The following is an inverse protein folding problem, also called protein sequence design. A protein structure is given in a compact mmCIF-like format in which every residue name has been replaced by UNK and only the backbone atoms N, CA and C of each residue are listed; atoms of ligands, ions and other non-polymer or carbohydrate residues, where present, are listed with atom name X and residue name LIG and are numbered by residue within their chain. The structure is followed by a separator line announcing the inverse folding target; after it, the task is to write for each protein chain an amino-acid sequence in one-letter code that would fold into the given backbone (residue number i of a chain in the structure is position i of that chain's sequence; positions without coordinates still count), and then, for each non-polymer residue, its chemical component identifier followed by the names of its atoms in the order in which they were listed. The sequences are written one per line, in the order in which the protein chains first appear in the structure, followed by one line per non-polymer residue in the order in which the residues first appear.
data_IF_357186105648
#
_entry.id   IF_357186105648
#
_cell.length_a   1.000
_cell.length_b   1.000
_cell.length_c   1.000
_cell.angle_alpha   90.00
_cell.angle_beta   90.00
_cell.angle_gamma   90.00
#
_symmetry.space_group_name_H-M   'P 1'
#
loop_
_entity.id
_entity.type
_entity.pdbx_description
1 polymer ?
#
# COMPACT_ATOMS: atom_id res chain seq x y z
N UNK A 1 10.49 25.54 12.28
CA UNK A 1 11.00 25.12 11.14
C UNK A 1 11.69 26.01 10.02
N UNK A 2 13.14 26.23 9.80
CA UNK A 2 13.42 27.53 9.03
C UNK A 2 13.23 27.23 7.79
N UNK A 3 13.74 28.39 6.97
CA UNK A 3 13.75 28.40 5.23
C UNK A 3 14.64 27.35 4.97
N UNK A 4 15.48 27.42 5.33
CA UNK A 4 16.61 26.79 5.01
C UNK A 4 16.32 24.95 4.65
N UNK A 5 15.40 24.54 6.00
CA UNK A 5 14.74 23.64 5.59
C UNK A 5 13.61 22.93 4.73
N UNK A 6 12.96 24.20 4.04
CA UNK A 6 12.03 24.00 3.11
C UNK A 6 12.59 23.87 1.81
N UNK A 7 14.06 24.81 2.31
CA UNK A 7 14.31 24.82 0.43
C UNK A 7 15.01 23.54 0.22
N UNK A 8 15.24 22.96 1.49
CA UNK A 8 15.91 21.28 1.35
C UNK A 8 15.02 20.25 1.02
N UNK A 9 13.38 20.36 1.30
CA UNK A 9 12.67 19.91 1.46
C UNK A 9 11.90 19.84 0.03
N UNK A 10 11.96 21.10 -0.67
CA UNK A 10 11.37 21.57 -2.26
C UNK A 10 12.76 21.13 -3.11
N UNK A 11 13.89 21.03 -2.94
CA UNK A 11 14.99 20.41 -3.32
C UNK A 11 14.97 19.07 -4.04
N UNK A 12 14.64 18.53 -2.46
CA UNK A 12 14.59 16.79 -2.82
C UNK A 12 13.17 16.58 -3.12
N UNK A 13 12.15 17.61 -3.24
CA UNK A 13 10.86 17.02 -3.85
C UNK A 13 10.97 17.19 -5.87
N UNK A 14 12.04 18.12 -6.35
CA UNK A 14 12.17 18.50 -7.58
C UNK A 14 13.20 17.59 -7.87
N UNK A 15 13.75 17.51 -7.14
CA UNK A 15 15.57 16.64 -8.30
C UNK A 15 14.70 15.03 -8.83
N UNK A 16 14.04 14.59 -8.86
CA UNK A 16 13.21 13.59 -9.90
C UNK A 16 12.89 14.86 -11.41
N UNK A 17 12.56 15.62 -11.69
CA UNK A 17 11.97 16.28 -12.45
C UNK A 17 12.88 17.39 -12.68
N UNK A 18 14.40 17.47 -12.33
CA UNK A 18 15.44 18.19 -12.68
C UNK A 18 15.89 17.33 -13.72
N UNK A 19 16.27 16.12 -13.51
CA UNK A 19 16.58 14.76 -14.13
C UNK A 19 15.71 14.44 -15.29
N UNK A 20 14.63 14.60 -14.72
CA UNK A 20 13.38 14.33 -15.89
C UNK A 20 12.16 15.02 -16.11
N UNK A 21 12.76 16.47 -16.88
CA UNK A 21 11.84 17.17 -16.71
C UNK A 21 10.52 16.82 -17.42
N UNK A 22 10.63 15.48 -18.69
CA UNK A 22 9.21 15.50 -19.42
C UNK A 22 8.32 14.82 -18.14
N UNK A 23 8.83 14.45 -16.74
CA UNK A 23 7.61 14.76 -15.45
C UNK A 23 6.70 16.09 -15.33
N UNK A 24 7.19 17.20 -16.12
CA UNK A 24 5.98 18.36 -16.04
C UNK A 24 5.14 18.54 -17.22
N UNK A 25 5.27 17.95 -18.25
CA UNK A 25 4.65 17.58 -19.19
C UNK A 25 3.09 16.70 -19.22
N UNK A 26 2.26 17.64 -18.76
CA UNK A 26 0.69 16.43 -18.69
C UNK A 26 0.62 15.57 -19.59
N UNK A 27 0.85 16.07 -20.72
CA UNK A 27 0.18 14.61 -21.74
C UNK A 27 0.93 13.50 -21.45
N UNK A 28 2.53 13.97 -21.10
CA UNK A 28 3.64 12.79 -20.84
C UNK A 28 2.98 12.20 -19.83
N UNK A 29 2.34 12.73 -18.64
CA UNK A 29 2.89 12.28 -17.51
C UNK A 29 1.08 11.68 -17.10
N UNK A 30 0.08 11.95 -18.28
CA UNK A 30 -1.09 10.99 -18.52
C UNK A 30 -1.23 9.46 -19.28
N UNK A 31 -0.38 9.92 -20.49
CA UNK A 31 0.29 9.00 -21.03
C UNK A 31 0.98 7.73 -20.19
N UNK A 32 2.20 7.99 -19.64
CA UNK A 32 3.06 7.17 -18.51
C UNK A 32 2.20 6.55 -17.66
N UNK A 33 0.63 7.27 -17.12
CA UNK A 33 0.11 6.90 -15.94
C UNK A 33 -1.11 5.63 -16.66
N UNK A 34 -1.20 6.02 -17.72
CA UNK A 34 -2.00 5.03 -18.78
C UNK A 34 -0.95 3.58 -18.41
N UNK A 35 0.10 3.89 -19.47
CA UNK A 35 1.03 2.46 -19.46
C UNK A 35 1.08 1.71 -18.39
N UNK A 36 1.36 2.87 -17.53
CA UNK A 36 1.64 2.05 -15.41
C UNK A 36 0.58 1.07 -15.12
N UNK A 37 -0.62 1.74 -15.37
CA UNK A 37 -2.28 1.43 -15.10
C UNK A 37 -1.80 -0.23 -15.78
N UNK A 38 -1.89 -0.28 -17.48
CA UNK A 38 -1.94 -1.29 -18.34
C UNK A 38 -0.62 -1.93 -18.00
N UNK A 39 0.38 -1.66 -17.00
CA UNK A 39 1.64 -2.75 -16.89
C UNK A 39 1.04 -3.31 -15.60
N UNK A 40 0.15 -2.48 -14.76
CA UNK A 40 -0.38 -2.88 -13.34
C UNK A 40 -1.18 -4.04 -13.51
N UNK A 41 -2.20 -3.86 -14.65
CA UNK A 41 -3.08 -4.80 -14.87
C UNK A 41 -3.37 -5.68 -15.39
N UNK A 42 -2.05 -6.37 -16.57
CA UNK A 42 -2.01 -6.62 -17.46
C UNK A 42 -1.89 -8.35 -17.33
N UNK A 43 -3.28 -8.22 -18.07
CA UNK A 43 -3.43 -10.66 -17.44
C UNK A 43 -3.15 -11.04 -18.97
N UNK A 44 -2.18 -10.37 -19.95
CA UNK A 44 -1.38 -11.24 -20.86
C UNK A 44 -0.46 -12.32 -20.02
N UNK A 45 0.08 -12.98 -21.46
CA UNK A 45 0.49 -14.38 -21.68
C UNK A 45 1.93 -14.98 -20.71
N UNK A 46 1.89 -16.21 -20.25
CA UNK A 46 3.04 -16.58 -19.89
C UNK A 46 4.17 -15.99 -19.63
N UNK A 47 4.54 -15.69 -21.10
CA UNK A 47 5.83 -15.19 -22.13
C UNK A 47 6.17 -13.83 -21.76
N UNK A 48 4.92 -12.83 -21.24
CA UNK A 48 5.18 -11.36 -20.91
C UNK A 48 6.70 -10.89 -20.01
N UNK A 49 7.16 -9.88 -20.61
CA UNK A 49 8.27 -9.18 -20.37
C UNK A 49 7.99 -8.51 -18.79
N UNK A 50 8.99 -8.34 -18.28
CA UNK A 50 9.15 -7.47 -17.08
C UNK A 50 8.48 -5.79 -17.60
N UNK A 51 8.66 -5.84 -18.37
CA UNK A 51 8.43 -3.99 -19.10
C UNK A 51 6.74 -4.16 -19.20
N UNK A 52 6.42 -4.95 -19.47
CA UNK A 52 4.41 -4.79 -19.85
C UNK A 52 3.87 -5.76 -19.07
N UNK A 53 4.16 -6.27 -17.66
CA UNK A 53 3.65 -6.98 -16.91
C UNK A 53 4.60 -7.03 -15.51
N UNK A 54 3.63 -6.50 -14.32
CA UNK A 54 4.32 -6.24 -13.46
C UNK A 54 4.81 -7.75 -12.34
N UNK A 55 3.93 -8.77 -12.74
CA UNK A 55 3.82 -10.41 -12.32
C UNK A 55 4.94 -10.95 -12.95
N UNK A 56 5.37 -10.75 -14.46
CA UNK A 56 6.53 -10.75 -14.72
C UNK A 56 7.91 -9.89 -14.22
N UNK A 57 7.97 -8.42 -14.14
CA UNK A 57 8.96 -8.08 -13.41
C UNK A 57 9.04 -8.98 -12.35
N UNK A 58 7.92 -8.92 -11.57
CA UNK A 58 7.98 -9.37 -9.83
C UNK A 58 8.76 -10.36 -10.14
N UNK A 59 8.66 -11.49 -10.55
CA UNK A 59 9.55 -13.30 -10.59
C UNK A 59 10.80 -12.77 -11.10
N UNK A 60 11.05 -11.82 -12.34
CA UNK A 60 12.70 -11.65 -12.53
C UNK A 60 13.57 -10.76 -11.78
N UNK A 61 12.50 -10.07 -11.20
CA UNK A 61 13.53 -9.33 -9.38
C UNK A 61 13.52 -10.90 -8.61
N UNK A 62 12.92 -11.38 -8.44
CA UNK A 62 13.06 -12.37 -7.09
C UNK A 62 13.75 -13.36 -8.25
N UNK A 63 14.49 -14.06 -8.92
CA UNK A 63 15.12 -15.10 -9.63
C UNK A 63 16.14 -15.49 -8.90
N UNK A 64 16.84 -14.15 -8.57
CA UNK A 64 18.04 -14.64 -7.73
C UNK A 64 17.90 -15.16 -6.75
N UNK A 65 16.58 -15.46 -5.88
CA UNK A 65 15.89 -16.40 -4.65
C UNK A 65 16.12 -17.81 -5.25
N UNK A 66 16.22 -17.57 -6.24
CA UNK A 66 16.37 -19.55 -6.57
C UNK A 66 17.94 -19.97 -6.58
N UNK A 67 18.73 -19.53 -6.57
CA UNK A 67 20.35 -19.72 -6.75
C UNK A 67 20.41 -19.30 -5.34
N UNK A 68 19.85 -18.45 -4.17
CA UNK A 68 20.91 -18.20 -3.34
C UNK A 68 20.58 -19.00 -2.43
N UNK A 69 21.64 -19.68 -1.19
CA UNK A 69 22.11 -20.22 -0.36
C UNK A 69 20.94 -20.46 1.14
N UNK A 70 20.48 -21.26 1.76
CA UNK A 70 19.49 -21.16 2.46
C UNK A 70 19.71 -20.28 3.82
N UNK A 71 21.42 -19.60 4.02
CA UNK A 71 21.45 -18.59 4.79
C UNK A 71 21.29 -17.13 4.26
N UNK A 72 21.44 -17.30 2.63
CA UNK A 72 20.94 -15.74 2.20
C UNK A 72 19.41 -15.49 2.26
N UNK A 73 18.41 -16.73 1.78
CA UNK A 73 17.22 -16.87 2.08
C UNK A 73 16.45 -15.76 3.43
N UNK A 74 17.58 -16.93 4.60
CA UNK A 74 17.24 -16.43 5.85
C UNK A 74 17.87 -14.61 6.27
N UNK A 75 18.83 -14.26 5.72
CA UNK A 75 18.96 -12.77 5.84
C UNK A 75 18.47 -11.91 4.79
N UNK A 76 17.90 -12.60 3.68
CA UNK A 76 16.78 -11.80 2.98
C UNK A 76 15.56 -11.76 3.77
N UNK A 77 15.28 -12.49 4.53
CA UNK A 77 14.24 -12.56 5.64
C UNK A 77 13.97 -11.63 6.84
N UNK A 78 15.10 -11.35 7.24
CA UNK A 78 15.36 -10.47 8.53
C UNK A 78 15.58 -8.86 7.87
N UNK A 79 16.26 -9.22 6.56
CA UNK A 79 16.23 -7.71 6.02
C UNK A 79 14.58 -7.45 6.08
N UNK A 80 13.45 -8.02 5.47
CA UNK A 80 12.35 -7.85 5.28
C UNK A 80 11.87 -7.58 6.75
N UNK A 81 12.10 -8.07 7.45
CA UNK A 81 11.71 -7.77 8.64
C UNK A 81 11.37 -6.02 9.26
N UNK A 82 12.47 -5.49 8.68
CA UNK A 82 12.14 -3.77 8.51
C UNK A 82 10.95 -3.34 8.35
N UNK A 83 10.24 -3.85 7.06
CA UNK A 83 8.79 -3.37 6.92
C UNK A 83 7.75 -3.21 8.27
N UNK A 84 8.07 -4.26 8.92
CA UNK A 84 7.22 -4.28 10.19
C UNK A 84 7.45 -3.36 11.05
N UNK A 85 8.69 -2.92 11.52
CA UNK A 85 9.31 -1.77 12.01
C UNK A 85 9.19 -0.87 11.86
N UNK A 86 9.45 -0.29 10.48
CA UNK A 86 8.24 0.77 9.74
C UNK A 86 6.80 1.01 10.13
N UNK A 87 6.20 -0.26 10.07
CA UNK A 87 4.52 -0.33 10.74
C UNK A 87 4.54 0.14 11.81
N UNK A 88 5.65 -0.10 12.74
CA UNK A 88 5.49 -0.44 14.52
C UNK A 88 5.66 1.03 14.68
N UNK A 89 6.46 1.49 14.20
CA UNK A 89 6.65 3.16 14.22
C UNK A 89 5.45 3.96 13.79
N UNK A 90 4.84 3.59 12.80
CA UNK A 90 3.42 4.60 12.54
C UNK A 90 2.60 4.34 13.42
N UNK A 91 2.05 3.13 14.10
CA UNK A 91 0.98 2.59 14.35
C UNK A 91 1.58 3.50 16.15
N UNK A 92 2.84 3.43 16.48
CA UNK A 92 3.21 4.22 17.74
C UNK A 92 3.02 5.54 17.32
N UNK A 93 2.52 6.26 16.36
CA UNK A 93 2.40 7.70 16.22
C UNK A 93 1.11 7.87 16.25
N UNK A 94 0.05 7.06 16.54
CA UNK A 94 -1.44 7.03 15.93
C UNK A 94 -2.09 7.69 17.04
N UNK A 95 -3.05 8.60 17.52
CA UNK A 95 -3.61 9.26 18.46
C UNK A 95 -4.60 7.69 19.04
N UNK A 96 -4.23 7.02 18.75
CA UNK A 96 -5.74 5.84 19.49
C UNK A 96 -4.02 5.12 19.95
N UNK A 97 -2.99 5.10 19.79
CA UNK A 97 -1.80 4.43 21.12
C UNK A 97 -1.45 5.17 21.89
N UNK A 98 -2.13 6.45 22.18
CA UNK A 98 -1.55 7.27 23.19
C UNK A 98 -0.20 7.17 23.56
N UNK A 99 0.83 6.78 22.55
CA UNK A 99 2.06 6.90 22.17
C UNK A 99 2.70 6.15 23.31
N UNK A 100 1.64 4.60 23.50
CA UNK A 100 1.99 3.59 24.06
C UNK A 100 3.32 2.81 23.58
N UNK A 101 4.29 2.49 23.78
CA UNK A 101 5.34 1.30 23.36
C UNK A 101 4.98 0.21 23.17
N UNK A 102 3.32 -0.07 23.71
CA UNK A 102 3.29 -2.20 24.10
C UNK A 102 3.00 -2.76 22.79
N UNK A 103 4.10 -3.82 22.77
CA UNK A 103 3.47 -4.68 21.73
C UNK A 103 2.01 -5.21 21.44
N UNK A 104 1.26 -5.24 22.28
CA UNK A 104 -0.13 -5.60 22.19
C UNK A 104 -0.85 -4.48 21.63
N UNK A 105 -0.87 -3.33 21.49
CA UNK A 105 -1.14 -2.11 20.60
C UNK A 105 -0.72 -2.50 18.94
N UNK A 106 0.70 -3.13 19.16
CA UNK A 106 0.84 -2.76 17.59
C UNK A 106 0.24 -4.30 16.99
N UNK A 107 0.14 -5.48 17.64
CA UNK A 107 -0.64 -6.67 17.68
C UNK A 107 -2.50 -6.43 17.07
N UNK A 108 -2.98 -5.90 17.94
CA UNK A 108 -4.05 -4.92 17.70
C UNK A 108 -4.28 -4.36 16.74
N UNK A 109 -3.64 -3.58 16.38
CA UNK A 109 -3.33 -2.73 15.30
C UNK A 109 -3.30 -3.48 13.40
N UNK A 110 -3.30 -4.79 13.61
CA UNK A 110 -3.25 -6.16 12.59
C UNK A 110 -4.29 -6.84 12.05
N UNK A 111 -5.49 -6.42 12.76
CA UNK A 111 -7.64 -6.58 12.54
C UNK A 111 -7.52 -5.45 11.48
N UNK A 112 -6.71 -3.86 11.59
CA UNK A 112 -7.05 -3.11 10.31
C UNK A 112 -7.03 -3.74 9.13
N UNK A 113 -5.52 -4.44 8.72
CA UNK A 113 -4.77 -5.29 7.88
C UNK A 113 -5.69 -6.57 7.10
N UNK A 114 -6.26 -7.65 8.48
CA UNK A 114 -7.24 -8.73 7.90
C UNK A 114 -8.56 -7.95 7.58
N UNK A 115 -8.78 -6.87 8.13
CA UNK A 115 -10.39 -6.32 8.00
C UNK A 115 -10.16 -5.53 6.16
N UNK A 116 -9.15 -4.59 6.13
CA UNK A 116 -8.76 -3.79 4.97
C UNK A 116 -8.67 -5.13 3.54
N UNK A 117 -7.92 -6.33 4.22
CA UNK A 117 -8.11 -7.64 3.09
C UNK A 117 -9.01 -8.21 2.69
N UNK A 118 -10.10 -8.53 3.75
CA UNK A 118 -11.13 -9.25 3.98
C UNK A 118 -11.92 -8.63 2.92
N UNK A 119 -12.34 -7.22 3.77
CA UNK A 119 -12.79 -6.14 2.12
C UNK A 119 -12.33 -6.10 1.00
N UNK A 120 -11.26 -6.26 0.43
CA UNK A 120 -10.74 -6.34 -0.81
C UNK A 120 -10.88 -7.68 -1.66
N UNK A 121 -11.16 -8.88 -0.87
CA UNK A 121 -11.55 -10.00 -1.12
C UNK A 121 -13.04 -10.30 -1.18
N UNK A 122 -13.42 -9.37 -0.54
CA UNK A 122 -15.27 -9.81 -0.72
C UNK A 122 -16.07 -9.23 -1.96
N UNK A 123 -14.94 -7.58 -2.35
CA UNK A 123 -15.71 -6.70 -3.21
C UNK A 123 -14.89 -6.93 -3.94
N UNK A 124 -13.90 -7.87 -4.47
CA UNK A 124 -13.39 -8.35 -5.95
C UNK A 124 -14.89 -9.73 -6.45
N UNK A 125 -14.77 -10.40 -5.31
CA UNK A 125 -16.13 -11.81 -5.38
C UNK A 125 -17.13 -11.23 -5.60
N UNK A 126 -17.77 -10.26 -5.11
CA UNK A 126 -18.53 -9.30 -5.88
C UNK A 126 -18.77 -8.89 -7.22
N UNK A 127 -17.52 -8.30 -7.69
CA UNK A 127 -17.59 -8.06 -8.60
C UNK A 127 -17.35 -8.79 -9.41
N UNK A 128 -16.69 -9.91 -9.33
CA UNK A 128 -16.80 -10.92 -10.62
C UNK A 128 -17.39 -11.50 -10.57
N UNK A 129 -18.45 -11.66 -9.72
CA UNK A 129 -19.80 -12.63 -9.74
C UNK A 129 -20.90 -12.02 -10.25
N UNK A 130 -21.04 -10.53 -9.68
CA UNK A 130 -22.25 -9.77 -10.10
C UNK A 130 -21.58 -8.45 -11.17
N UNK A 131 -20.22 -8.25 -11.68
CA UNK A 131 -19.69 -7.52 -12.39
C UNK A 131 -20.41 -7.17 -13.64
N UNK A 132 -20.51 -8.67 -14.84
CA UNK A 132 -20.99 -8.75 -15.82
C UNK A 132 -22.58 -8.99 -16.09
N UNK A 133 -23.72 -9.07 -15.08
CA UNK A 133 -24.83 -9.08 -15.11
C UNK A 133 -25.70 -7.68 -14.39
N UNK A 134 -25.35 -7.15 -13.46
CA UNK A 134 -26.05 -6.11 -12.45
C UNK A 134 -24.73 -5.46 -11.65
N UNK A 135 -24.83 -4.02 -12.64
CA UNK A 135 -23.75 -3.04 -11.86
C UNK A 135 -24.20 -2.47 -11.00
N UNK A 136 -26.06 -2.39 -10.42
CA UNK A 136 -26.62 -1.59 -9.54
C UNK A 136 -25.96 -2.44 -8.08
N UNK A 137 -26.07 -3.79 -8.15
CA UNK A 137 -25.42 -4.50 -6.84
C UNK A 137 -24.12 -4.08 -6.39
N UNK A 138 -22.95 -3.88 -7.09
CA UNK A 138 -21.71 -3.63 -7.16
C UNK A 138 -21.34 -1.78 -6.63
N UNK A 139 -22.62 -1.54 -6.97
CA UNK A 139 -22.27 0.01 -6.68
C UNK A 139 -23.00 -0.12 -5.21
N UNK A 140 -23.79 -0.61 -5.06
CA UNK A 140 -24.59 -0.25 -4.13
C UNK A 140 -23.55 -1.11 -2.78
N UNK A 141 -23.17 -1.91 -2.92
CA UNK A 141 -21.74 -2.84 -2.03
C UNK A 141 -20.82 -1.76 -1.88
N UNK A 142 -20.30 -0.79 -2.54
CA UNK A 142 -19.17 0.18 -2.81
C UNK A 142 -19.82 1.36 -1.87
N UNK A 143 -21.17 1.86 -1.86
CA UNK A 143 -22.02 2.43 -1.31
C UNK A 143 -22.15 2.27 0.22
N UNK A 144 -22.77 1.02 0.42
CA UNK A 144 -22.76 0.83 1.73
C UNK A 144 -21.39 0.33 2.81
N UNK A 145 -20.15 0.25 1.85
CA UNK A 145 -18.76 0.12 2.55
C UNK A 145 -18.45 1.40 2.72
N UNK A 146 -18.85 2.55 1.86
CA UNK A 146 -18.39 3.89 2.33
C UNK A 146 -19.37 4.46 3.55
N UNK A 147 -20.22 4.24 4.07
CA UNK A 147 -21.03 4.39 5.10
C UNK A 147 -20.56 3.98 5.94
N UNK A 148 -20.18 2.41 5.98
CA UNK A 148 -19.47 1.92 7.03
C UNK A 148 -18.40 2.08 7.20
N UNK A 149 -17.93 2.34 6.35
CA UNK A 149 -16.38 3.42 6.82
C UNK A 149 -16.23 4.60 7.46
N UNK A 150 -17.23 5.20 7.43
CA UNK A 150 -17.58 6.38 7.93
C UNK A 150 -18.00 6.44 8.93
N UNK A 151 -19.19 5.51 9.24
CA UNK A 151 -18.99 5.32 10.94
C UNK A 151 -18.78 4.74 11.46
N UNK A 152 -17.42 4.05 10.81
CA UNK A 152 -16.18 3.85 11.56
C UNK A 152 -15.50 4.54 12.47
N UNK A 153 -15.08 5.60 11.35
CA UNK A 153 -14.08 7.04 11.64
C UNK A 153 -14.79 7.37 12.67
N UNK A 154 -16.36 7.90 12.87
CA UNK A 154 -17.22 8.65 13.92
C UNK A 154 -16.92 7.99 14.97
N UNK A 155 -17.27 6.53 15.53
CA UNK A 155 -17.46 5.46 16.11
C UNK A 155 -16.02 5.66 16.40
N UNK A 156 -14.28 5.51 16.20
CA UNK A 156 -13.12 5.82 16.74
C UNK A 156 -13.14 7.06 17.54
N UNK A 157 -13.48 7.75 16.64
CA UNK A 157 -13.04 9.34 17.10
C UNK A 157 -14.01 9.70 18.67
N UNK A 158 -15.06 9.05 18.91
CA UNK A 158 -15.93 9.27 19.84
C UNK A 158 -15.60 7.98 21.11
N UNK A 159 -15.10 7.31 20.54
CA UNK A 159 -14.93 6.20 22.06
C UNK A 159 -13.03 6.09 22.17
N UNK A 160 -12.29 6.76 21.40
CA UNK A 160 -11.15 6.93 21.59
C UNK A 160 -10.35 8.37 21.08
N UNK A 161 -9.13 8.21 21.46
CA UNK A 161 -8.06 9.45 21.14
C UNK A 161 -8.16 9.61 19.49
N UNK A 162 -8.43 9.30 18.92
CA UNK A 162 -8.36 9.09 17.23
C UNK A 162 -8.30 10.42 16.19
N UNK A 163 -7.88 10.59 15.99
CA UNK A 163 -7.46 12.45 14.95
C UNK A 163 -7.51 11.92 13.24
N UNK A 164 -7.97 13.01 13.01
CA UNK A 164 -8.68 12.70 11.80
C UNK A 164 -7.02 12.46 10.50
N UNK A 165 -5.95 12.80 10.80
CA UNK A 165 -4.53 13.00 10.41
C UNK A 165 -4.18 10.96 10.76
N UNK A 166 -4.64 10.49 12.21
CA UNK A 166 -4.62 9.41 11.62
C UNK A 166 -5.22 8.32 10.64
N UNK A 167 -6.48 8.81 10.08
CA UNK A 167 -6.98 7.65 8.84
C UNK A 167 -5.71 7.68 7.74
N UNK A 168 -5.18 8.77 7.27
CA UNK A 168 -3.79 9.09 6.68
C UNK A 168 -2.99 7.82 6.98
N UNK A 169 -2.29 8.37 8.03
CA UNK A 169 -1.17 8.02 8.57
C UNK A 169 -1.43 5.79 8.84
N UNK A 170 -2.67 5.58 9.58
CA UNK A 170 -2.97 4.05 9.01
C UNK A 170 -3.00 3.55 7.57
N UNK A 171 -3.55 4.43 7.11
CA UNK A 171 -3.52 4.11 5.14
C UNK A 171 -1.70 3.86 4.73
N UNK A 172 -1.18 4.36 5.74
CA UNK A 172 0.56 4.76 4.97
C UNK A 172 0.71 3.35 5.93
N UNK A 173 0.33 3.06 6.88
CA UNK A 173 1.31 1.50 7.79
C UNK A 173 0.55 0.62 6.92
N UNK A 174 -0.22 0.35 5.88
CA UNK A 174 -0.64 -0.81 4.64
C UNK A 174 0.60 -1.01 3.64
N UNK A 175 1.39 0.41 3.29
CA UNK A 175 2.59 0.22 2.25
C UNK A 175 3.75 -0.37 2.81
N UNK A 176 4.62 -0.44 3.87
CA UNK A 176 5.53 -1.28 4.23
C UNK A 176 4.94 -2.92 4.94
N UNK A 177 3.23 -2.49 5.16
CA UNK A 177 3.31 -3.90 6.30
C UNK A 177 2.52 -4.53 4.64
N UNK A 178 2.27 -4.28 3.79
CA UNK A 178 2.19 -5.16 2.60
C UNK A 178 3.14 -5.39 1.36
N UNK A 179 4.06 -4.71 1.44
CA UNK A 179 5.32 -4.72 1.18
C UNK A 179 6.06 -6.00 1.75
N UNK A 180 6.31 -6.05 2.83
CA UNK A 180 7.36 -7.08 4.34
C UNK A 180 6.11 -8.25 4.08
N UNK A 181 5.26 -7.71 3.66
CA UNK A 181 4.23 -9.62 3.62
C UNK A 181 4.46 -10.16 2.41
N UNK A 182 4.36 -9.64 0.99
CA UNK A 182 4.67 -9.92 -0.18
C UNK A 182 6.45 -10.35 -0.57
N UNK A 183 7.16 -9.55 0.48
CA UNK A 183 8.55 -9.72 0.33
C UNK A 183 8.86 -11.39 1.19
N UNK A 184 8.01 -11.47 1.95
CA UNK A 184 8.09 -12.50 2.63
C UNK A 184 7.61 -13.79 1.99
N UNK A 185 6.51 -13.67 1.43
CA UNK A 185 6.31 -14.24 0.42
C UNK A 185 6.67 -15.76 -0.68
N UNK A 186 7.77 -14.64 -1.21
CA UNK A 186 8.52 -15.12 -1.86
C UNK A 186 9.40 -16.29 -1.94
#
# INVERSE_FOLDING_TARGET
MSLTCWLLVVSWIFAPFLFNPSGFDWLKTVDDFDDFMNWIWYRGSIFAKATESWESWWYEEQHHLLTTSLWGKLLEIILNLRFFFFQYGIVYHLGISGQSGSVFVYLWSWIFIFAAFGIYLMMSYVRDNHGAKKHIYVRLAKFLLMILGILLVIALRQFTAFKYVDVFTSLLALVPTGWGLISIAQ
#
